data_IF_934485837424
#
_entry.id   IF_934485837424
#
_cell.length_a   1.000
_cell.length_b   1.000
_cell.length_c   1.000
_cell.angle_alpha   90.00
_cell.angle_beta   90.00
_cell.angle_gamma   90.00
#
_symmetry.space_group_name_H-M   'P 1'
#
loop_
_entity.id
_entity.type
_entity.pdbx_description
1 polymer ?
#
# COMPACT_ATOMS: atom_id res chain seq x y z
N UNK A 1 -0.72 -13.55 -13.50
CA UNK A 1 0.20 -13.46 -13.44
C UNK A 1 0.54 -13.23 -13.27
N UNK A 2 0.42 -12.56 -13.11
CA UNK A 2 0.95 -12.61 -13.20
C UNK A 2 1.54 -12.86 -13.24
N UNK A 3 1.66 -12.17 -12.78
CA UNK A 3 2.37 -11.63 -12.79
C UNK A 3 2.57 -11.36 -12.34
N UNK A 4 2.23 -11.45 -12.58
CA UNK A 4 2.51 -10.81 -12.76
C UNK A 4 2.81 -10.48 -11.73
N UNK A 5 2.71 -10.43 -11.56
CA UNK A 5 2.98 -10.41 -11.26
C UNK A 5 3.44 -10.01 -10.86
N UNK A 6 3.57 -10.06 -10.87
CA UNK A 6 4.07 -10.11 -10.70
C UNK A 6 4.61 -9.90 -10.01
N UNK A 7 4.73 -9.47 -10.17
CA UNK A 7 5.29 -9.39 -10.25
C UNK A 7 5.39 -9.01 -9.62
N UNK A 8 5.74 -8.64 -10.09
CA UNK A 8 6.11 -8.24 -9.13
C UNK A 8 5.94 -8.06 -8.82
N UNK A 9 6.37 -8.22 -8.57
CA UNK A 9 7.12 -8.07 -7.48
C UNK A 9 7.54 -7.42 -7.73
N UNK A 10 7.53 -7.58 -7.26
CA UNK A 10 7.58 -7.22 -7.15
C UNK A 10 9.26 -6.84 -6.78
N UNK A 11 9.08 -6.50 -6.15
CA UNK A 11 9.34 -6.56 -5.94
C UNK A 11 10.79 -5.76 -6.67
N UNK A 12 10.97 -5.01 -7.11
CA UNK A 12 11.93 -4.48 -7.34
C UNK A 12 11.54 -3.03 -6.69
N UNK A 13 12.19 -2.42 -5.70
CA UNK A 13 11.89 -1.37 -5.27
C UNK A 13 11.92 0.18 -5.64
N UNK A 14 12.36 0.04 -7.58
CA UNK A 14 12.08 1.35 -8.20
C UNK A 14 11.02 1.28 -8.58
N UNK A 15 10.97 1.74 -10.04
CA UNK A 15 9.61 2.17 -10.47
C UNK A 15 8.49 1.52 -10.53
N UNK A 16 8.08 1.98 -10.12
CA UNK A 16 6.63 0.81 -10.58
C UNK A 16 6.01 1.48 -11.43
N UNK A 17 5.70 2.75 -11.98
CA UNK A 17 5.20 3.22 -13.55
C UNK A 17 6.01 4.11 -13.84
N UNK A 18 6.04 4.18 -15.18
CA UNK A 18 7.06 5.23 -15.91
C UNK A 18 5.95 5.90 -17.15
N UNK A 19 5.61 7.17 -16.81
CA UNK A 19 5.04 7.87 -17.88
C UNK A 19 5.74 9.46 -18.53
N UNK A 20 6.23 9.04 -19.61
CA UNK A 20 6.91 10.08 -20.30
C UNK A 20 8.42 10.23 -19.65
N UNK A 21 8.23 11.62 -19.01
CA UNK A 21 9.61 11.53 -18.09
C UNK A 21 9.81 11.75 -16.43
N UNK A 22 8.48 11.51 -15.84
CA UNK A 22 7.91 10.84 -14.87
C UNK A 22 8.36 9.19 -14.22
N UNK A 23 8.93 9.18 -13.25
CA UNK A 23 8.68 7.79 -12.70
C UNK A 23 8.13 7.86 -11.64
N UNK A 24 7.04 6.19 -10.73
CA UNK A 24 6.76 6.69 -10.09
C UNK A 24 7.28 5.43 -8.74
N UNK A 25 7.74 5.35 -8.29
CA UNK A 25 8.14 4.41 -7.25
C UNK A 25 7.68 4.50 -6.16
N UNK A 26 7.95 3.46 -4.98
CA UNK A 26 7.82 3.70 -3.41
C UNK A 26 8.20 4.60 -2.54
N UNK A 27 7.51 5.07 -1.92
CA UNK A 27 8.13 6.32 -1.58
C UNK A 27 9.09 5.69 0.10
N UNK A 28 10.39 5.92 -0.10
CA UNK A 28 11.11 5.03 0.72
C UNK A 28 11.22 5.78 2.22
N UNK A 29 11.31 7.16 1.69
CA UNK A 29 11.72 7.97 2.80
C UNK A 29 10.02 8.40 3.85
N UNK A 30 9.27 8.18 3.40
CA UNK A 30 8.18 8.00 3.87
C UNK A 30 7.46 6.73 5.15
N UNK A 31 6.69 6.54 5.86
CA UNK A 31 6.23 5.02 6.23
C UNK A 31 5.79 4.16 5.42
N UNK A 32 6.31 2.76 5.91
CA UNK A 32 6.10 2.06 5.18
C UNK A 32 4.12 2.28 4.74
N UNK A 33 4.11 0.72 3.57
CA UNK A 33 2.27 0.76 4.03
C UNK A 33 1.80 0.36 5.46
N UNK A 34 0.17 0.79 5.31
CA UNK A 34 -0.53 0.51 6.57
C UNK A 34 -1.42 0.00 6.05
N UNK A 35 -1.74 -0.86 7.53
CA UNK A 35 -2.78 -1.78 7.40
C UNK A 35 -4.16 -1.34 8.30
N UNK A 36 -5.39 -1.72 8.08
CA UNK A 36 -6.49 -1.62 8.57
C UNK A 36 -7.54 -1.99 8.21
N UNK A 37 -8.54 -2.29 9.36
CA UNK A 37 -9.79 -3.16 8.88
C UNK A 37 -11.00 -2.16 9.39
N UNK A 38 -11.98 -2.79 8.75
CA UNK A 38 -13.39 -1.75 9.26
C UNK A 38 -14.24 -2.83 8.92
N UNK A 39 -15.68 -3.18 9.92
CA UNK A 39 -16.20 -3.52 10.03
C UNK A 39 -17.21 -2.74 9.26
N UNK A 40 -17.99 -3.65 8.26
CA UNK A 40 -19.70 -3.38 7.80
C UNK A 40 -20.00 -3.44 8.25
N UNK A 41 -20.48 -3.97 9.22
CA UNK A 41 -21.99 -3.94 10.16
C UNK A 41 -21.55 -2.14 11.00
N UNK A 42 -20.81 -2.39 11.70
CA UNK A 42 -21.19 -1.10 12.61
C UNK A 42 -20.31 0.05 12.29
N UNK A 43 -19.00 -0.25 11.18
CA UNK A 43 -18.10 0.59 10.69
C UNK A 43 -17.31 1.10 11.58
N UNK A 44 -17.13 0.04 12.40
CA UNK A 44 -15.55 0.41 13.60
C UNK A 44 -14.74 0.14 12.88
N UNK A 45 -13.56 1.07 13.06
CA UNK A 45 -11.98 0.32 12.19
C UNK A 45 -10.97 0.08 13.69
N UNK A 46 -9.89 -0.49 13.15
CA UNK A 46 -9.01 -0.72 13.79
C UNK A 46 -7.81 0.14 13.52
N UNK A 47 -7.04 0.41 14.43
CA UNK A 47 -5.92 1.06 14.39
C UNK A 47 -5.18 0.61 13.40
N UNK A 48 -4.62 1.95 12.74
CA UNK A 48 -3.53 1.60 11.72
C UNK A 48 -2.57 1.04 12.23
N UNK A 49 -2.10 0.03 11.13
CA UNK A 49 -0.45 -0.55 11.44
C UNK A 49 -0.12 -0.92 10.64
N UNK A 50 1.63 -1.27 10.75
CA UNK A 50 2.73 -1.86 10.14
C UNK A 50 2.43 -3.29 9.25
N UNK A 51 1.78 -3.92 10.08
CA UNK A 51 1.42 -5.66 9.52
C UNK A 51 0.05 -5.86 9.82
N UNK A 52 -0.32 -7.38 8.95
CA UNK A 52 -1.61 -6.87 8.84
C UNK A 52 -1.98 -7.76 10.03
N UNK A 53 -1.30 -8.74 10.88
CA UNK A 53 -1.78 -9.28 12.13
C UNK A 53 -2.48 -8.35 12.69
N UNK A 54 -2.28 -6.95 13.11
CA UNK A 54 -2.76 -6.39 14.17
C UNK A 54 -4.02 -6.10 13.91
N UNK A 55 -4.73 -5.80 12.38
CA UNK A 55 -5.85 -5.44 11.95
C UNK A 55 -6.75 -6.98 12.42
N UNK A 56 -6.09 -7.90 11.53
CA UNK A 56 -6.57 -9.19 10.95
C UNK A 56 -7.22 -10.09 13.06
N UNK A 57 -6.01 -9.55 13.87
CA UNK A 57 -6.13 -10.09 15.04
C UNK A 57 -7.72 -9.06 15.80
N UNK A 58 -7.82 -7.82 15.39
CA UNK A 58 -9.13 -6.89 15.78
C UNK A 58 -9.78 -7.35 15.37
N UNK A 59 -10.13 -7.80 13.70
CA UNK A 59 -11.23 -8.84 13.00
C UNK A 59 -11.77 -9.51 14.34
N UNK A 60 -10.84 -10.46 14.46
CA UNK A 60 -11.53 -11.90 15.14
C UNK A 60 -11.78 -11.45 16.73
N UNK A 61 -11.63 -10.32 17.03
CA UNK A 61 -11.74 -9.52 18.42
C UNK A 61 -13.04 -9.13 18.42
N UNK A 62 -13.18 -8.59 17.37
CA UNK A 62 -14.29 -7.60 17.06
C UNK A 62 -15.42 -8.74 16.90
N UNK A 63 -15.40 -9.53 15.83
CA UNK A 63 -16.76 -10.96 15.50
C UNK A 63 -16.52 -11.81 16.69
N UNK A 64 -15.68 -12.18 17.59
CA UNK A 64 -16.22 -12.63 19.07
C UNK A 64 -16.92 -11.97 19.96
N UNK A 65 -16.76 -10.34 20.24
CA UNK A 65 -17.66 -9.53 20.93
C UNK A 65 -18.79 -9.56 20.36
N UNK A 66 -18.81 -9.08 19.45
CA UNK A 66 -20.27 -8.38 18.70
C UNK A 66 -20.98 -9.26 17.93
N UNK A 67 -20.21 -10.39 17.44
CA UNK A 67 -20.75 -11.16 16.38
C UNK A 67 -21.00 -11.04 14.97
N UNK A 68 -20.31 -9.79 14.68
CA UNK A 68 -20.02 -9.08 13.46
C UNK A 68 -18.84 -9.70 12.52
N UNK A 69 -19.33 -10.22 11.59
CA UNK A 69 -18.08 -11.23 10.72
C UNK A 69 -17.94 -10.41 9.00
N UNK A 70 -18.21 -9.15 8.99
CA UNK A 70 -17.88 -8.84 7.60
C UNK A 70 -17.22 -7.96 7.94
N UNK A 71 -15.68 -7.89 7.21
CA UNK A 71 -14.75 -6.84 7.36
C UNK A 71 -14.04 -6.62 5.90
N UNK A 72 -13.76 -4.96 6.19
CA UNK A 72 -13.26 -4.66 4.68
C UNK A 72 -11.68 -4.04 5.47
N UNK A 73 -10.82 -4.45 4.63
CA UNK A 73 -9.13 -4.57 4.42
C UNK A 73 -8.77 -3.66 3.92
N UNK A 74 -8.11 -2.69 4.69
CA UNK A 74 -7.53 -1.25 3.72
C UNK A 74 -6.49 -1.31 4.08
N UNK A 75 -5.62 -1.26 2.68
CA UNK A 75 -3.71 -0.83 2.33
C UNK A 75 -4.00 0.19 1.66
N UNK A 76 -2.74 1.10 2.87
CA UNK A 76 -2.55 2.54 2.05
C UNK A 76 -0.94 2.15 1.84
N UNK A 77 -0.60 2.84 0.64
CA UNK A 77 1.06 2.52 0.23
C UNK A 77 1.36 4.13 -0.29
N UNK A 78 2.47 4.37 0.25
CA UNK A 78 3.07 5.71 -0.46
C UNK A 78 3.76 5.87 -1.61
N UNK A 79 3.81 6.82 -2.32
CA UNK A 79 4.69 6.60 -3.63
C UNK A 79 4.91 8.11 -3.78
N UNK A 80 6.09 8.04 -4.52
CA UNK A 80 6.86 9.54 -4.61
C UNK A 80 7.28 9.25 -6.51
N UNK A 81 6.86 10.38 -7.20
CA UNK A 81 7.05 10.60 -8.34
C UNK A 81 8.29 11.66 -8.46
N UNK A 82 9.49 11.38 -9.61
CA UNK A 82 10.34 12.09 -9.43
C UNK A 82 10.40 12.35 -11.10
N UNK A 83 11.29 13.02 -11.42
CA UNK A 83 11.72 13.19 -13.04
C UNK A 83 12.85 12.65 -13.18
N UNK A 84 12.84 12.28 -14.30
CA UNK A 84 14.13 11.06 -14.90
C UNK A 84 14.40 12.07 -15.89
N UNK A 85 15.72 12.16 -15.65
CA UNK A 85 16.31 12.67 -17.17
C UNK A 85 16.14 13.83 -16.92
N UNK A 86 16.53 14.53 -16.54
CA UNK A 86 16.38 15.90 -16.45
C UNK A 86 17.33 16.46 -17.52
N UNK A 87 17.81 15.57 -18.17
CA UNK A 87 18.55 15.34 -18.97
C UNK A 87 18.90 15.59 -18.65
N UNK A 88 19.28 15.79 -18.49
CA UNK A 88 19.75 15.39 -19.00
C UNK A 88 20.34 15.33 -18.96
N UNK A 89 19.62 15.88 -19.44
CA UNK A 89 19.53 15.59 -19.31
C UNK A 89 19.11 15.84 -19.42
N UNK A 90 19.06 16.38 -19.52
CA UNK A 90 19.01 16.48 -19.43
C UNK A 90 18.91 16.73 -19.54
N UNK A 91 18.64 17.38 -20.01
CA UNK A 91 18.29 17.20 -19.56
C UNK A 91 18.56 17.39 -19.64
N UNK A 92 18.58 17.43 -19.55
CA UNK A 92 18.64 17.37 -19.35
C UNK A 92 18.92 17.22 -19.60
N UNK A 93 19.11 17.25 -19.67
CA UNK A 93 19.11 17.76 -19.58
C UNK A 93 19.35 17.58 -19.95
#
# INVERSE_FOLDING_TARGET
>A
MDADAVECHSVRPRAVMRFADWMLSTDRQGSGPVYEAECTTCGESSDAAESKDEPELWCLRHAGALGHTGFRGITTAFFRAALVNARSGGADA
#
